data_IF_268132175022
#
_entry.id   IF_268132175022
#
_cell.length_a   1.000
_cell.length_b   1.000
_cell.length_c   1.000
_cell.angle_alpha   90.00
_cell.angle_beta   90.00
_cell.angle_gamma   90.00
#
_symmetry.space_group_name_H-M   'P 1'
#
loop_
_entity.id
_entity.type
_entity.pdbx_description
1 polymer ?
#
# COMPACT_ATOMS: atom_id res chain seq x y z
N UNK A 1 76.49 0.37 43.29
CA UNK A 1 76.97 1.82 43.02
C UNK A 1 76.51 2.42 41.64
N UNK A 2 76.41 3.66 41.99
CA UNK A 2 76.56 4.62 41.01
C UNK A 2 74.75 4.84 40.00
N UNK A 3 74.01 5.71 40.49
CA UNK A 3 74.29 7.49 40.24
C UNK A 3 73.23 7.43 39.05
N UNK A 4 72.41 8.84 39.64
CA UNK A 4 72.25 10.11 38.83
C UNK A 4 71.66 9.80 37.73
N UNK A 5 70.59 10.99 36.84
CA UNK A 5 69.26 12.25 37.44
C UNK A 5 68.97 12.43 35.79
N UNK A 6 67.76 12.98 36.21
CA UNK A 6 66.65 14.00 35.53
C UNK A 6 66.82 14.00 33.80
N UNK A 7 66.28 14.40 32.83
CA UNK A 7 65.71 15.33 32.71
C UNK A 7 64.26 15.01 31.99
N UNK A 8 63.37 15.96 32.19
CA UNK A 8 62.19 16.42 31.15
C UNK A 8 61.77 16.18 29.55
N UNK A 9 60.29 16.00 29.17
CA UNK A 9 59.78 16.67 28.30
C UNK A 9 60.79 16.53 26.82
N UNK A 10 59.72 15.87 25.67
CA UNK A 10 58.97 16.72 24.48
C UNK A 10 58.31 15.94 23.78
N UNK A 11 57.39 16.03 23.64
CA UNK A 11 56.12 16.41 22.84
C UNK A 11 56.40 16.29 21.49
N UNK A 12 55.55 14.94 20.46
CA UNK A 12 55.75 14.72 19.13
C UNK A 12 54.67 13.70 18.97
N UNK A 13 53.33 13.72 18.62
CA UNK A 13 52.24 13.62 17.68
C UNK A 13 52.64 13.05 16.43
N UNK A 14 51.32 12.56 16.17
CA UNK A 14 50.21 12.27 15.32
C UNK A 14 49.62 10.87 15.43
N UNK A 15 48.32 10.75 15.25
CA UNK A 15 47.19 10.27 14.57
C UNK A 15 47.15 8.55 14.35
N UNK A 16 46.34 8.19 14.93
CA UNK A 16 44.97 7.14 14.54
C UNK A 16 45.45 6.17 13.80
N UNK A 17 44.49 4.92 14.25
CA UNK A 17 43.76 3.93 13.83
C UNK A 17 44.67 3.03 12.31
N UNK A 18 45.53 2.11 13.25
CA UNK A 18 45.71 0.74 12.45
C UNK A 18 44.50 -0.58 12.78
N UNK A 19 43.99 -0.67 11.40
CA UNK A 19 43.20 -2.24 11.61
C UNK A 19 42.85 -2.81 10.20
N UNK A 20 43.85 -3.42 9.85
CA UNK A 20 43.90 -4.25 8.74
C UNK A 20 43.02 -4.47 7.66
N UNK A 21 43.43 -4.76 6.28
CA UNK A 21 42.62 -5.19 4.98
C UNK A 21 41.81 -6.19 5.05
N UNK A 22 40.40 -6.24 4.41
CA UNK A 22 40.14 -7.17 3.61
C UNK A 22 40.42 -6.55 2.75
N UNK A 23 40.67 -7.78 0.88
CA UNK A 23 40.65 -7.84 0.10
C UNK A 23 39.46 -7.04 -0.82
N UNK A 24 39.57 -6.10 -1.55
CA UNK A 24 38.71 -6.37 -2.72
C UNK A 24 38.48 -7.09 -3.79
N UNK A 25 36.99 -7.86 -3.76
CA UNK A 25 36.52 -8.46 -5.04
C UNK A 25 36.38 -7.40 -6.21
N UNK A 26 36.83 -7.61 -7.46
CA UNK A 26 37.08 -6.59 -8.15
C UNK A 26 35.23 -6.30 -8.82
N UNK A 27 35.20 -5.37 -8.45
CA UNK A 27 33.86 -4.56 -9.26
C UNK A 27 33.92 -3.56 -10.31
N UNK A 28 34.56 -4.18 -11.73
CA UNK A 28 34.08 -3.04 -12.81
C UNK A 28 33.26 -2.18 -12.83
N UNK A 29 33.60 -1.28 -12.30
CA UNK A 29 32.23 -0.27 -12.17
C UNK A 29 32.07 0.31 -13.95
N UNK A 30 31.53 0.19 -14.47
CA UNK A 30 31.05 0.43 -15.40
C UNK A 30 30.08 1.35 -15.06
N UNK A 31 30.60 2.85 -15.07
CA UNK A 31 30.47 4.55 -15.30
C UNK A 31 28.74 4.29 -15.67
N UNK A 32 27.77 4.22 -15.03
CA UNK A 32 25.94 3.69 -15.43
C UNK A 32 26.25 5.22 -16.00
N UNK A 33 26.30 5.77 -17.37
CA UNK A 33 26.08 7.05 -17.56
C UNK A 33 24.77 7.06 -18.64
N UNK A 34 23.82 5.86 -18.19
CA UNK A 34 22.54 5.82 -18.86
C UNK A 34 21.65 7.18 -17.71
N UNK A 35 20.35 8.13 -18.39
CA UNK A 35 19.42 8.67 -17.33
C UNK A 35 18.38 6.85 -17.58
N UNK A 36 18.08 6.80 -15.97
CA UNK A 36 17.43 5.82 -15.86
C UNK A 36 16.08 6.01 -16.67
N UNK A 37 16.13 4.61 -18.12
CA UNK A 37 14.80 4.93 -19.01
C UNK A 37 13.80 4.21 -18.08
N UNK A 38 12.73 5.34 -18.01
CA UNK A 38 11.65 4.79 -16.98
C UNK A 38 11.49 3.89 -18.31
N UNK A 39 10.99 2.27 -18.21
CA UNK A 39 10.34 1.20 -18.68
C UNK A 39 9.10 1.44 -17.99
N UNK A 40 8.09 2.11 -18.40
CA UNK A 40 6.64 1.77 -18.21
C UNK A 40 6.18 0.00 -17.88
N UNK A 41 6.74 -0.19 -17.08
CA UNK A 41 5.94 -1.91 -17.00
C UNK A 41 4.26 -0.95 -16.86
N UNK A 42 3.39 -1.83 -17.26
CA UNK A 42 2.09 -1.49 -18.07
C UNK A 42 1.50 -1.11 -16.18
N UNK A 43 0.22 -0.88 -16.18
CA UNK A 43 -0.88 -0.64 -15.04
C UNK A 43 -0.94 -1.80 -14.36
N UNK A 44 -0.82 -1.70 -12.82
CA UNK A 44 -1.22 -2.75 -12.07
C UNK A 44 -2.11 -3.89 -12.48
N UNK A 45 -3.40 -3.06 -12.98
CA UNK A 45 -4.78 -4.05 -13.18
C UNK A 45 -3.97 -4.92 -14.65
N UNK A 46 -3.40 -4.02 -15.74
CA UNK A 46 -2.76 -4.91 -16.85
C UNK A 46 -1.70 -5.85 -16.53
N UNK A 47 -1.34 -5.94 -15.67
CA UNK A 47 -0.23 -7.07 -14.74
C UNK A 47 -0.40 -7.95 -13.93
N UNK A 48 -1.59 -7.45 -12.60
CA UNK A 48 -2.62 -8.16 -12.12
C UNK A 48 -3.73 -9.09 -12.73
N UNK A 49 -4.19 -8.39 -13.58
CA UNK A 49 -5.97 -8.60 -13.76
C UNK A 49 -7.03 -8.24 -12.95
N UNK A 50 -8.15 -8.31 -13.23
CA UNK A 50 -9.35 -8.17 -12.43
C UNK A 50 -9.53 -9.39 -12.79
N UNK A 51 -9.67 -10.59 -11.97
CA UNK A 51 -9.81 -11.55 -12.24
C UNK A 51 -10.10 -12.54 -10.15
N UNK A 52 -10.72 -13.31 -10.63
CA UNK A 52 -11.27 -14.07 -9.40
C UNK A 52 -9.87 -14.62 -8.44
N UNK A 53 -10.04 -14.73 -7.33
CA UNK A 53 -8.85 -15.44 -6.70
C UNK A 53 -8.65 -16.41 -6.45
N UNK A 54 -7.25 -17.44 -7.04
CA UNK A 54 -7.22 -18.84 -7.11
C UNK A 54 -7.68 -19.69 -5.93
N UNK A 55 -7.23 -18.87 -4.90
CA UNK A 55 -7.73 -19.63 -3.38
C UNK A 55 -8.82 -18.94 -2.98
N UNK A 56 -10.14 -19.30 -2.78
CA UNK A 56 -11.68 -18.67 -2.50
C UNK A 56 -11.07 -18.38 -1.46
N UNK A 57 -11.56 -16.67 -1.18
CA UNK A 57 -11.42 -15.81 -0.06
C UNK A 57 -11.99 -16.79 1.37
N UNK A 58 -12.83 -17.12 1.19
CA UNK A 58 -13.64 -18.26 2.43
C UNK A 58 -12.77 -19.30 3.08
N UNK A 59 -11.48 -19.30 2.05
CA UNK A 59 -10.60 -20.79 2.53
C UNK A 59 -9.42 -20.45 3.18
N UNK A 60 -9.00 -19.10 2.55
CA UNK A 60 -8.08 -18.20 3.02
C UNK A 60 -7.53 -17.99 4.78
N UNK A 61 -6.56 -18.33 4.80
CA UNK A 61 -6.26 -17.67 6.65
C UNK A 61 -6.27 -15.95 6.21
N UNK A 62 -5.82 -15.63 7.86
CA UNK A 62 -5.57 -14.24 7.87
C UNK A 62 -4.38 -13.53 6.93
N UNK A 63 -3.12 -14.39 7.04
CA UNK A 63 -1.77 -13.91 6.57
C UNK A 63 -2.03 -14.37 4.94
N UNK A 64 -3.12 -15.26 4.62
CA UNK A 64 -3.22 -14.83 2.79
C UNK A 64 -3.98 -14.11 2.83
N UNK A 65 -5.09 -13.55 3.50
CA UNK A 65 -5.78 -12.25 3.09
C UNK A 65 -5.45 -11.28 3.23
N UNK A 66 -4.23 -11.16 4.02
CA UNK A 66 -3.02 -10.13 3.84
C UNK A 66 -2.53 -10.12 2.49
N UNK A 67 -1.53 -10.90 2.63
CA UNK A 67 -1.24 -10.66 1.29
C UNK A 67 -1.68 -10.68 0.29
N UNK A 68 -2.79 -11.38 -0.24
CA UNK A 68 -3.78 -10.92 -1.08
C UNK A 68 -4.65 -9.29 -1.33
N UNK A 69 -4.49 -9.23 -0.28
CA UNK A 69 -4.98 -7.50 -0.58
C UNK A 69 -3.99 -6.93 -1.04
N UNK A 70 -2.72 -6.89 0.18
CA UNK A 70 -1.78 -5.94 -0.23
C UNK A 70 -1.09 -6.42 -1.96
N UNK A 71 -0.78 -7.80 -2.21
CA UNK A 71 -0.14 -7.91 -3.54
C UNK A 71 -1.17 -7.92 -4.69
N UNK A 72 -2.36 -7.93 -5.01
CA UNK A 72 -3.10 -7.81 -5.56
C UNK A 72 -4.66 -6.98 -5.39
N UNK A 73 -5.46 -6.43 -4.73
CA UNK A 73 -6.94 -5.88 -4.35
C UNK A 73 -6.16 -4.12 -4.21
N UNK A 74 -5.37 -4.15 -3.38
CA UNK A 74 -4.60 -2.42 -2.81
C UNK A 74 -4.25 -2.08 -4.35
N UNK A 75 -3.15 -2.47 -5.11
CA UNK A 75 -2.70 -1.81 -6.02
C UNK A 75 -3.68 -1.49 -7.59
N UNK A 76 -4.90 -2.92 -7.65
CA UNK A 76 -5.24 -2.30 -8.86
C UNK A 76 -6.69 -0.83 -8.07
N UNK A 77 -6.84 -1.31 -6.98
CA UNK A 77 -7.95 0.14 -6.20
C UNK A 77 -7.19 1.13 -6.22
N UNK A 78 -5.71 1.41 -5.69
CA UNK A 78 -5.37 2.44 -6.21
C UNK A 78 -5.08 2.88 -7.55
N UNK A 79 -4.72 2.23 -8.31
CA UNK A 79 -4.74 2.72 -9.67
C UNK A 79 -6.60 2.95 -10.51
N UNK A 80 -7.45 2.49 -10.17
CA UNK A 80 -9.07 2.93 -10.22
C UNK A 80 -9.44 4.37 -9.68
N UNK A 81 -8.84 4.54 -8.17
CA UNK A 81 -9.60 5.58 -7.79
C UNK A 81 -8.47 6.74 -8.28
N UNK A 82 -7.31 6.60 -8.53
CA UNK A 82 -6.46 7.44 -9.02
C UNK A 82 -6.40 8.17 -10.17
N UNK A 83 -6.79 7.09 -11.53
CA UNK A 83 -7.59 7.24 -12.44
C UNK A 83 -8.86 7.84 -12.46
N UNK A 84 -9.96 7.55 -11.18
CA UNK A 84 -10.86 9.12 -11.28
C UNK A 84 -10.52 10.28 -10.56
N UNK A 85 -10.05 10.15 -9.59
CA UNK A 85 -9.46 11.50 -9.10
C UNK A 85 -8.19 11.55 -8.33
N UNK A 86 -7.34 11.68 -9.38
CA UNK A 86 -5.96 11.87 -8.17
C UNK A 86 -5.28 12.39 -7.31
N UNK A 87 -5.49 13.48 -7.27
CA UNK A 87 -5.54 14.86 -6.44
C UNK A 87 -6.18 14.15 -4.87
N UNK A 88 -7.67 13.39 -5.21
CA UNK A 88 -8.27 12.89 -3.70
C UNK A 88 -7.17 11.43 -2.98
N UNK A 89 -7.25 10.82 -4.09
CA UNK A 89 -6.51 9.39 -3.97
C UNK A 89 -5.69 8.76 -3.90
N UNK A 90 -4.37 9.80 -4.45
CA UNK A 90 -3.10 9.31 -4.64
C UNK A 90 -2.50 9.05 -3.20
N UNK A 91 -2.98 8.84 -2.54
CA UNK A 91 -2.44 8.70 -1.16
C UNK A 91 -3.32 7.44 -0.53
N UNK A 92 -3.69 7.02 -1.33
CA UNK A 92 -4.90 5.69 -0.42
C UNK A 92 -4.32 4.79 -0.04
N UNK A 93 -4.64 3.91 0.80
CA UNK A 93 -3.99 2.78 1.89
C UNK A 93 -5.15 1.89 2.38
N UNK A 94 -5.05 0.84 3.16
CA UNK A 94 -5.29 0.27 3.64
C UNK A 94 -6.72 0.83 4.29
N UNK A 95 -6.19 1.72 5.68
CA UNK A 95 -7.33 2.58 6.29
C UNK A 95 -8.25 3.27 5.65
N UNK A 96 -7.90 3.66 4.29
CA UNK A 96 -9.07 3.93 3.25
C UNK A 96 -10.23 3.42 2.67
N UNK A 97 -9.92 2.49 3.14
CA UNK A 97 -10.92 1.48 3.52
C UNK A 97 -11.57 0.60 4.77
N UNK A 98 -10.48 0.64 5.62
CA UNK A 98 -11.01 -0.30 6.84
C UNK A 98 -10.65 0.13 7.60
N UNK A 99 -10.88 2.03 8.01
CA UNK A 99 -10.09 3.25 9.12
C UNK A 99 -8.92 3.13 9.68
N UNK A 100 -9.08 3.57 10.50
CA UNK A 100 -7.64 4.65 10.71
C UNK A 100 -7.52 2.88 12.09
N UNK A 101 -7.92 2.46 12.50
CA UNK A 101 -8.39 1.44 13.74
C UNK A 101 -8.68 0.01 12.95
N UNK A 102 -8.25 -0.40 11.90
CA UNK A 102 -8.28 -1.24 11.42
C UNK A 102 -7.38 -2.72 11.51
N UNK A 103 -6.40 -2.25 12.68
CA UNK A 103 -5.80 -3.85 12.72
C UNK A 103 -6.19 -3.91 14.40
N UNK A 104 -7.14 -2.98 15.14
CA UNK A 104 -7.86 -3.10 16.36
C UNK A 104 -8.81 -4.10 16.10
N UNK A 105 -9.73 -3.99 14.86
CA UNK A 105 -11.02 -4.81 14.41
C UNK A 105 -10.70 -5.62 13.61
N UNK A 106 -8.94 -6.26 13.04
CA UNK A 106 -8.75 -7.17 12.21
C UNK A 106 -9.63 -7.17 10.55
N UNK A 107 -9.53 -5.79 9.95
CA UNK A 107 -9.87 -5.31 8.72
C UNK A 107 -10.95 -5.63 8.49
N UNK A 108 -11.66 -5.54 9.68
CA UNK A 108 -13.45 -6.49 9.51
C UNK A 108 -14.35 -5.20 8.60
N UNK A 109 -15.13 -5.08 7.75
CA UNK A 109 -16.21 -4.86 6.65
C UNK A 109 -17.36 -5.27 7.04
N UNK A 110 -18.78 -4.29 7.40
CA UNK A 110 -18.49 -3.05 6.62
C UNK A 110 -17.84 -2.02 7.70
N UNK A 111 -16.71 -1.16 7.12
CA UNK A 111 -15.96 -0.16 7.78
C UNK A 111 -17.02 0.81 8.17
N UNK A 112 -17.05 1.09 9.71
CA UNK A 112 -18.36 2.19 10.31
C UNK A 112 -17.10 3.63 10.45
N UNK A 113 -16.21 3.98 9.93
CA UNK A 113 -15.09 5.45 9.12
C UNK A 113 -15.82 5.31 8.13
N UNK A 114 -15.90 4.39 7.08
CA UNK A 114 -16.80 5.03 6.09
C UNK A 114 -18.05 5.79 5.99
N UNK A 115 -17.87 6.50 5.23
CA UNK A 115 -19.64 7.16 4.69
C UNK A 115 -20.67 5.76 4.55
N UNK A 116 -21.90 6.22 5.59
CA UNK A 116 -23.10 5.22 5.59
C UNK A 116 -23.57 5.75 4.50
N UNK A 117 -24.23 4.76 3.76
CA UNK A 117 -24.83 4.46 2.67
C UNK A 117 -26.50 4.07 2.88
N UNK A 118 -26.97 4.85 2.30
CA UNK A 118 -28.81 4.53 2.38
C UNK A 118 -29.05 3.14 2.17
N UNK A 119 -30.44 2.36 2.61
CA UNK A 119 -30.86 1.38 1.93
C UNK A 119 -31.27 1.87 0.65
N UNK A 120 -30.87 1.19 -0.78
CA UNK A 120 -31.43 1.07 -2.02
C UNK A 120 -32.66 1.30 -1.87
N UNK A 121 -33.03 2.05 -3.15
CA UNK A 121 -34.86 2.25 -3.39
C UNK A 121 -35.35 3.43 -2.12
N UNK A 122 -34.40 3.83 -1.41
CA UNK A 122 -34.78 4.72 -0.08
C UNK A 122 -35.19 6.36 -1.30
N UNK A 123 -36.07 6.95 -0.39
CA UNK A 123 -36.02 8.49 -0.69
C UNK A 123 -34.14 9.06 -0.34
N UNK A 124 -33.90 8.46 0.67
CA UNK A 124 -32.54 9.03 0.89
C UNK A 124 -31.40 8.38 -0.37
N UNK A 125 -31.67 7.22 -1.00
CA UNK A 125 -30.76 7.11 -1.81
C UNK A 125 -30.88 7.72 -3.00
N UNK A 126 -32.17 7.86 -3.45
CA UNK A 126 -32.07 8.82 -4.65
C UNK A 126 -31.89 10.17 -3.93
N UNK A 127 -31.54 11.01 -3.24
CA UNK A 127 -30.69 11.88 -2.99
C UNK A 127 -29.12 11.73 -2.87
N UNK A 128 -28.63 10.88 -2.38
CA UNK A 128 -27.21 10.65 -2.47
C UNK A 128 -27.16 10.41 -4.01
N UNK A 129 -27.53 9.76 -4.78
CA UNK A 129 -27.42 9.52 -6.18
C UNK A 129 -27.35 11.15 -6.86
N UNK A 130 -28.25 11.69 -6.43
CA UNK A 130 -28.07 13.26 -7.01
C UNK A 130 -27.26 14.03 -6.89
N UNK A 131 -26.40 13.92 -5.42
CA UNK A 131 -26.27 14.99 -4.47
C UNK A 131 -24.65 14.75 -5.16
N UNK A 132 -24.45 13.06 -5.34
CA UNK A 132 -22.54 12.45 -5.17
C UNK A 132 -22.82 11.76 -6.54
N UNK A 133 -23.64 12.02 -7.00
CA UNK A 133 -23.63 10.76 -8.80
C UNK A 133 -22.49 10.52 -9.44
N UNK A 134 -21.00 11.24 -9.58
CA UNK A 134 -20.38 11.27 -10.23
C UNK A 134 -19.55 10.17 -9.22
N UNK A 135 -19.40 9.98 -8.08
CA UNK A 135 -18.84 8.99 -7.15
C UNK A 135 -19.39 8.10 -6.82
N UNK A 136 -20.95 7.98 -6.72
CA UNK A 136 -21.84 7.49 -6.34
C UNK A 136 -22.02 6.21 -8.04
N UNK A 137 -21.97 6.72 -8.83
CA UNK A 137 -21.71 6.10 -10.19
C UNK A 137 -20.37 5.37 -10.96
N UNK A 138 -18.99 5.77 -10.25
CA UNK A 138 -17.86 5.03 -10.08
C UNK A 138 -18.18 4.09 -9.23
N UNK A 139 -18.09 4.40 -7.67
CA UNK A 139 -18.29 3.03 -7.01
C UNK A 139 -18.95 1.71 -7.66
N UNK A 140 -20.53 2.55 -8.07
CA UNK A 140 -21.34 0.87 -8.24
C UNK A 140 -20.95 0.56 -9.75
N UNK A 141 -20.55 1.20 -10.88
CA UNK A 141 -20.63 0.56 -11.48
C UNK A 141 -18.83 0.11 -12.19
N UNK A 142 -17.71 0.30 -11.19
CA UNK A 142 -16.34 0.17 -10.98
C UNK A 142 -16.01 -0.52 -10.01
N UNK A 143 -16.24 0.22 -8.77
CA UNK A 143 -15.54 -0.25 -7.51
C UNK A 143 -15.52 -1.56 -7.10
N UNK A 144 -17.59 -1.10 -6.82
CA UNK A 144 -18.52 -2.22 -6.67
C UNK A 144 -18.32 -4.10 -7.35
N UNK A 145 -18.58 -3.85 -8.70
CA UNK A 145 -17.95 -5.20 -9.48
C UNK A 145 -16.71 -5.83 -9.19
N UNK A 146 -15.61 -4.37 -9.37
CA UNK A 146 -13.94 -5.01 -9.50
C UNK A 146 -13.90 -5.67 -7.76
N UNK A 147 -14.82 -5.30 -6.90
CA UNK A 147 -14.38 -5.51 -5.78
C UNK A 147 -14.98 -7.29 -5.53
N UNK A 148 -16.07 -7.26 -6.13
CA UNK A 148 -16.61 -8.44 -6.31
C UNK A 148 -16.01 -9.57 -7.38
N UNK A 149 -15.57 -9.51 -7.88
CA UNK A 149 -14.90 -9.95 -8.89
C UNK A 149 -13.27 -10.81 -7.93
N UNK A 150 -12.73 -9.64 -7.79
CA UNK A 150 -10.92 -9.79 -6.94
C UNK A 150 -11.50 -10.46 -5.92
N UNK A 151 -12.65 -10.69 -4.91
CA UNK A 151 -13.09 -11.58 -4.21
C UNK A 151 -14.21 -12.71 -4.13
N UNK A 152 -14.14 -12.81 -5.21
CA UNK A 152 -14.92 -14.02 -5.66
C UNK A 152 -16.71 -14.14 -5.07
N UNK A 153 -16.90 -13.01 -5.04
CA UNK A 153 -18.56 -12.60 -4.19
C UNK A 153 -19.58 -12.31 -5.54
N UNK A 154 -20.40 -13.12 -5.93
CA UNK A 154 -21.04 -12.41 -6.54
C UNK A 154 -22.10 -11.62 -6.70
N UNK A 155 -22.65 -11.66 -5.76
CA UNK A 155 -23.43 -10.22 -5.02
C UNK A 155 -23.24 -9.56 -4.16
N UNK A 156 -21.60 -9.12 -4.70
CA UNK A 156 -21.05 -7.74 -4.21
C UNK A 156 -22.25 -6.53 -4.14
N UNK A 157 -21.93 -5.79 -3.09
CA UNK A 157 -22.57 -4.61 -3.26
C UNK A 157 -21.70 -3.36 -2.15
N UNK A 158 -22.23 -1.94 -2.19
CA UNK A 158 -21.76 -1.06 -1.62
C UNK A 158 -21.91 -1.56 0.23
N UNK A 159 -22.90 -2.11 0.57
CA UNK A 159 -23.19 -2.82 1.96
C UNK A 159 -21.70 -3.72 2.44
N UNK A 160 -20.92 -4.29 1.64
CA UNK A 160 -19.92 -5.04 1.43
C UNK A 160 -18.61 -4.05 1.72
N UNK A 161 -18.52 -3.30 1.72
CA UNK A 161 -17.63 -2.17 2.82
C UNK A 161 -18.50 -0.86 3.44
N UNK A 162 -19.47 -0.55 3.08
CA UNK A 162 -20.08 1.08 3.57
C UNK A 162 -21.39 0.19 4.75
N UNK A 163 -21.41 0.62 5.74
CA UNK A 163 -22.39 0.26 7.06
C UNK A 163 -23.79 1.09 6.30
N UNK A 164 -24.60 0.34 6.01
CA UNK A 164 -26.21 0.48 5.19
C UNK A 164 -27.21 1.24 6.54
N UNK A 165 -27.28 2.18 6.22
CA UNK A 165 -28.40 3.23 6.86
C UNK A 165 -29.68 2.84 6.55
N UNK A 166 -30.40 2.74 7.31
CA UNK A 166 -32.21 2.58 7.37
C UNK A 166 -32.89 3.69 7.14
#
# INVERSE_FOLDING_TARGET
MTTITRLSLVLLLLSGCGSRKAAPGESTGDEFTGEPEVVHHGGAIETLGITPPETPWAEMDAFEREMYMVGKVMPIMHELFSGHDRARFDAMGCESCHGERMREVDFAMPSPELYRVPRPGTPAWAAMERDFGPMVEFMASTVTPVMGTLLGEADYTCGHCHVVAD
#
